data_IF_293325195815
#
_entry.id   IF_293325195815
#
_cell.length_a   1.000
_cell.length_b   1.000
_cell.length_c   1.000
_cell.angle_alpha   90.00
_cell.angle_beta   90.00
_cell.angle_gamma   90.00
#
_symmetry.space_group_name_H-M   'P 1'
#
loop_
_entity.id
_entity.type
_entity.pdbx_description
1 polymer ?
#
# COMPACT_ATOMS: atom_id res chain seq x y z
N UNK A 1 26.98 -21.68 2.38
CA UNK A 1 25.42 -21.56 2.76
C UNK A 1 25.10 -20.35 3.58
N UNK A 2 26.33 -19.71 2.98
CA UNK A 2 25.84 -18.09 4.72
C UNK A 2 25.77 -17.14 3.25
N UNK A 3 26.21 -16.72 2.39
CA UNK A 3 25.93 -15.65 1.37
C UNK A 3 24.84 -15.14 1.07
N UNK A 4 23.59 -16.19 0.59
CA UNK A 4 22.68 -16.00 0.71
C UNK A 4 21.53 -15.47 1.68
N UNK A 5 21.64 -16.08 3.16
CA UNK A 5 21.60 -15.79 4.16
C UNK A 5 21.71 -13.89 4.42
N UNK A 6 23.38 -14.19 4.14
CA UNK A 6 23.66 -12.26 4.29
C UNK A 6 22.77 -11.24 3.12
N UNK A 7 22.40 -11.60 2.37
CA UNK A 7 21.45 -11.11 1.09
C UNK A 7 20.38 -10.73 1.67
N UNK A 8 19.53 -11.52 2.13
CA UNK A 8 18.25 -11.77 2.58
C UNK A 8 18.29 -11.14 4.27
N UNK A 9 19.15 -10.84 4.82
CA UNK A 9 19.24 -10.35 6.38
C UNK A 9 19.89 -9.09 6.57
N UNK A 10 19.93 -8.75 5.74
CA UNK A 10 21.16 -7.43 6.00
C UNK A 10 19.91 -6.20 6.39
N UNK A 11 18.69 -6.30 6.67
CA UNK A 11 18.13 -5.34 7.89
C UNK A 11 17.63 -6.39 8.79
N UNK A 12 18.63 -6.45 9.76
CA UNK A 12 18.35 -7.12 11.20
C UNK A 12 17.49 -6.06 12.40
N UNK A 13 16.24 -6.56 12.46
CA UNK A 13 15.58 -5.59 13.58
C UNK A 13 14.40 -6.28 13.88
N UNK A 14 13.46 -7.20 13.35
CA UNK A 14 12.62 -7.65 14.43
C UNK A 14 11.90 -8.16 13.77
N UNK A 15 11.10 -9.99 14.12
CA UNK A 15 10.57 -10.61 13.71
C UNK A 15 9.20 -10.30 14.34
N UNK A 16 8.90 -10.36 13.41
CA UNK A 16 7.24 -10.22 13.12
C UNK A 16 5.92 -9.78 11.35
N UNK A 17 7.25 -9.00 10.77
CA UNK A 17 6.86 -8.73 9.61
C UNK A 17 7.87 -9.60 8.10
N UNK A 18 7.40 -10.13 7.51
CA UNK A 18 8.42 -10.67 5.97
C UNK A 18 8.48 -9.44 5.68
N UNK A 19 9.33 -8.08 5.90
CA UNK A 19 9.50 -7.09 4.73
C UNK A 19 10.35 -7.71 3.87
N UNK A 20 9.31 -7.89 2.61
CA UNK A 20 9.94 -8.20 1.34
C UNK A 20 10.46 -6.90 1.02
N UNK A 21 11.45 -6.48 1.42
CA UNK A 21 12.45 -4.96 1.54
C UNK A 21 13.37 -5.51 0.29
N UNK A 22 13.11 -5.97 -0.92
CA UNK A 22 13.75 -5.70 -1.80
C UNK A 22 13.97 -4.26 -2.28
N UNK A 23 15.06 -3.70 -1.98
CA UNK A 23 15.93 -2.36 -2.03
C UNK A 23 16.13 -1.91 -3.17
N UNK A 24 15.85 -1.17 -4.17
CA UNK A 24 16.50 -1.45 -5.26
C UNK A 24 17.25 -0.36 -5.20
N UNK A 25 17.53 1.23 -4.20
CA UNK A 25 17.95 1.85 -4.06
C UNK A 25 19.38 1.77 -4.29
N UNK A 26 19.99 0.45 -3.15
CA UNK A 26 21.08 -0.02 -2.61
C UNK A 26 21.87 -1.50 -3.46
N UNK A 27 20.74 -1.83 -4.76
CA UNK A 27 21.42 -2.86 -5.09
C UNK A 27 21.72 -1.94 -6.57
N UNK A 28 23.51 -2.60 -6.82
CA UNK A 28 23.77 -2.48 -8.24
C UNK A 28 23.41 -3.03 -8.87
N UNK A 29 22.31 -3.16 -9.90
CA UNK A 29 22.24 -4.32 -10.86
C UNK A 29 22.97 -4.28 -11.81
N UNK A 30 23.50 -5.78 -12.37
CA UNK A 30 23.89 -6.09 -13.41
C UNK A 30 23.50 -5.63 -14.78
N UNK A 31 24.24 -5.14 -16.01
CA UNK A 31 24.04 -4.44 -17.12
C UNK A 31 22.55 -5.30 -18.04
N UNK A 32 22.70 -6.75 -17.02
CA UNK A 32 21.46 -7.71 -17.78
C UNK A 32 20.17 -7.55 -17.10
N UNK A 33 20.37 -7.11 -15.73
CA UNK A 33 18.93 -6.93 -14.91
C UNK A 33 18.47 -5.60 -15.34
N UNK A 34 19.33 -4.92 -15.07
CA UNK A 34 18.85 -3.29 -15.16
C UNK A 34 17.34 -2.79 -15.82
N UNK A 35 17.35 -3.37 -16.83
CA UNK A 35 15.71 -3.30 -17.53
C UNK A 35 14.73 -3.81 -16.66
N UNK A 36 15.08 -4.91 -15.73
CA UNK A 36 14.38 -5.47 -15.15
C UNK A 36 14.29 -5.05 -13.54
N UNK A 37 15.03 -4.20 -13.24
CA UNK A 37 15.10 -3.30 -12.06
C UNK A 37 14.27 -1.68 -12.21
N UNK A 38 14.47 -1.46 -13.73
CA UNK A 38 13.92 0.22 -13.67
C UNK A 38 12.41 -0.22 -13.77
N UNK A 39 12.04 -1.09 -14.21
CA UNK A 39 10.47 -1.97 -14.23
C UNK A 39 9.83 -2.24 -12.75
N UNK A 40 10.65 -2.78 -12.18
CA UNK A 40 10.43 -2.86 -10.96
C UNK A 40 10.13 -1.71 -9.90
N UNK A 41 11.51 -1.30 -9.87
CA UNK A 41 11.28 -0.32 -9.82
C UNK A 41 9.84 1.30 -9.27
N UNK A 42 9.77 1.53 -10.80
CA UNK A 42 8.33 2.24 -11.22
C UNK A 42 7.55 1.41 -10.67
N UNK A 43 6.82 0.00 -10.38
CA UNK A 43 5.81 -0.56 -9.65
C UNK A 43 5.80 -0.60 -7.97
N UNK A 44 7.32 -0.53 -7.71
CA UNK A 44 7.18 -0.59 -6.22
C UNK A 44 6.88 0.68 -5.45
N UNK A 45 7.26 2.09 -6.67
CA UNK A 45 7.08 3.21 -6.29
C UNK A 45 5.99 3.73 -6.12
N UNK A 46 4.88 3.01 -7.15
CA UNK A 46 3.67 3.27 -7.17
C UNK A 46 2.59 2.64 -6.25
N UNK A 47 3.36 1.66 -5.84
CA UNK A 47 2.54 0.49 -4.25
C UNK A 47 2.54 1.58 -2.87
N UNK A 48 3.46 2.02 -2.62
CA UNK A 48 3.78 3.00 -1.45
C UNK A 48 2.65 3.94 -1.57
N UNK A 49 2.57 4.28 -2.40
CA UNK A 49 1.25 5.47 -2.89
C UNK A 49 -0.10 4.51 -2.24
N UNK A 50 -0.46 3.02 -2.65
CA UNK A 50 -1.32 2.46 -2.52
C UNK A 50 -1.29 2.22 -1.33
N UNK A 51 -0.61 1.64 -0.58
CA UNK A 51 -0.07 1.54 0.44
C UNK A 51 -0.53 2.93 1.79
N UNK A 52 -0.18 3.80 1.68
CA UNK A 52 -0.35 5.01 2.00
C UNK A 52 -1.77 5.61 1.88
N UNK A 53 -2.70 5.29 0.70
CA UNK A 53 -3.80 5.59 0.78
C UNK A 53 -4.88 4.57 1.43
N UNK A 54 -4.43 3.30 1.61
CA UNK A 54 -5.14 2.07 2.44
C UNK A 54 -5.00 2.43 3.87
N UNK A 55 -3.73 2.92 4.59
CA UNK A 55 -3.59 3.14 5.82
C UNK A 55 -4.53 4.77 6.23
N UNK A 56 -4.44 5.34 5.76
CA UNK A 56 -5.27 6.71 5.51
C UNK A 56 -6.78 6.65 5.53
N UNK A 57 -7.88 5.27 4.87
CA UNK A 57 -8.37 4.99 4.96
C UNK A 57 -9.38 5.12 6.11
N UNK A 58 -10.06 5.85 6.51
CA UNK A 58 -10.66 5.87 7.48
C UNK A 58 -12.18 5.06 7.85
N UNK A 59 -12.92 4.99 6.56
CA UNK A 59 -14.32 3.82 6.09
C UNK A 59 -15.33 5.01 5.81
N UNK A 60 -16.39 4.55 6.12
CA UNK A 60 -17.38 5.49 5.41
C UNK A 60 -18.76 4.59 6.43
N UNK A 61 -18.36 3.59 7.67
CA UNK A 61 -19.59 3.00 8.26
C UNK A 61 -20.25 3.70 8.89
N UNK A 62 -20.09 4.72 9.37
CA UNK A 62 -21.05 5.47 10.49
C UNK A 62 -21.78 6.42 9.72
N UNK A 63 -21.52 6.94 8.69
CA UNK A 63 -22.35 7.66 7.73
C UNK A 63 -23.31 6.83 6.93
N UNK A 64 -22.85 5.64 6.24
CA UNK A 64 -23.68 4.27 5.65
C UNK A 64 -24.45 4.13 7.24
N UNK A 65 -24.07 3.80 8.12
CA UNK A 65 -25.23 2.80 9.19
C UNK A 65 -26.52 4.10 9.01
N UNK A 66 -26.13 5.56 9.50
CA UNK A 66 -26.89 6.77 9.59
C UNK A 66 -27.94 6.76 8.73
N UNK A 67 -27.57 7.01 7.43
CA UNK A 67 -28.27 6.46 5.85
C UNK A 67 -29.11 5.64 6.15
N UNK A 68 -28.80 4.43 6.38
CA UNK A 68 -29.66 3.33 6.62
C UNK A 68 -30.63 3.10 7.55
N UNK A 69 -30.49 3.77 8.43
CA UNK A 69 -31.15 4.23 10.03
C UNK A 69 -32.04 4.96 9.99
N UNK A 70 -31.81 5.84 9.03
CA UNK A 70 -32.75 7.22 9.30
C UNK A 70 -32.49 7.92 7.37
N UNK A 71 -33.45 7.32 7.06
CA UNK A 71 -33.66 7.24 5.44
C UNK A 71 -34.36 8.60 5.07
N UNK A 72 -33.57 9.70 5.23
CA UNK A 72 -33.52 11.25 4.57
C UNK A 72 -32.54 11.42 3.56
N UNK A 73 -33.14 12.24 2.55
CA UNK A 73 -32.41 12.95 1.21
C UNK A 73 -31.11 13.18 1.69
N UNK A 74 -31.08 14.15 2.85
CA UNK A 74 -29.95 14.93 3.38
C UNK A 74 -28.90 13.55 3.74
N UNK A 75 -29.14 12.87 4.80
CA UNK A 75 -28.42 11.38 5.02
C UNK A 75 -27.70 10.39 4.15
N UNK A 76 -28.79 10.33 2.76
CA UNK A 76 -28.37 9.67 1.67
C UNK A 76 -27.42 10.75 1.34
N UNK A 77 -27.65 12.00 1.02
CA UNK A 77 -26.35 12.69 0.52
C UNK A 77 -25.04 12.67 1.27
N UNK A 78 -24.91 12.99 2.47
CA UNK A 78 -24.07 12.96 2.97
C UNK A 78 -23.21 11.24 2.89
N UNK A 79 -23.86 10.31 2.82
CA UNK A 79 -23.52 9.21 3.02
C UNK A 79 -22.50 8.59 0.85
N UNK A 80 -23.41 9.05 0.51
CA UNK A 80 -23.17 9.21 -0.98
C UNK A 80 -21.93 10.02 -1.35
N UNK A 81 -21.94 11.34 -0.29
CA UNK A 81 -20.21 12.22 -0.86
C UNK A 81 -19.41 11.34 -0.30
N UNK A 82 -19.49 10.91 0.77
CA UNK A 82 -18.50 10.06 2.10
C UNK A 82 -17.85 8.76 1.10
N UNK A 83 -18.95 7.86 0.40
CA UNK A 83 -18.48 6.79 -0.02
C UNK A 83 -17.69 6.89 -1.39
N UNK A 84 -18.22 7.96 -2.50
CA UNK A 84 -17.56 8.58 -3.44
C UNK A 84 -16.10 8.26 -3.98
N UNK A 85 -15.92 9.06 -2.84
CA UNK A 85 -13.78 9.27 -2.93
C UNK A 85 -13.45 7.51 -2.62
N UNK A 86 -14.40 7.06 -1.24
CA UNK A 86 -12.97 5.82 -0.54
C UNK A 86 -13.47 4.65 -1.80
N UNK A 87 -14.14 4.70 -3.11
CA UNK A 87 -14.46 4.02 -4.27
C UNK A 87 -13.43 4.10 -5.56
N UNK A 88 -13.55 5.37 -6.18
CA UNK A 88 -12.59 5.58 -7.10
C UNK A 88 -11.52 5.07 -6.93
#
# INVERSE_FOLDING_TARGET
>A
MGGILSIFSRGNGDANIPDWNFNPENSTPTEAELSLHERLSEHLHHTDKLLDSLQRYEGCGDVIRKAISNPTEESQEEAWQAVQPAVA
#
